data_IF_706807023424
#
_entry.id   IF_706807023424
#
_cell.length_a   1.000
_cell.length_b   1.000
_cell.length_c   1.000
_cell.angle_alpha   90.00
_cell.angle_beta   90.00
_cell.angle_gamma   90.00
#
_symmetry.space_group_name_H-M   'P 1'
#
loop_
_entity.id
_entity.type
_entity.pdbx_description
1 polymer ?
#
# COMPACT_ATOMS: atom_id res chain seq x y z
N UNK A 1 -54.96 4.93 44.50
CA UNK A 1 -53.98 3.33 44.57
C UNK A 1 -52.50 3.73 43.25
N UNK A 2 -51.51 4.04 43.70
CA UNK A 2 -50.33 3.53 43.21
C UNK A 2 -50.07 4.01 41.40
N UNK A 3 -49.71 5.21 41.04
CA UNK A 3 -47.94 5.75 41.37
C UNK A 3 -47.13 4.79 40.48
N UNK A 4 -46.82 4.57 39.62
CA UNK A 4 -45.73 4.28 38.77
C UNK A 4 -45.48 4.40 37.16
N UNK A 5 -44.95 5.70 36.26
CA UNK A 5 -44.31 5.50 35.27
C UNK A 5 -43.08 6.83 35.32
N UNK A 6 -42.13 6.46 36.00
CA UNK A 6 -40.56 7.19 35.93
C UNK A 6 -39.91 5.75 34.79
N UNK A 7 -40.55 5.97 33.60
CA UNK A 7 -39.65 5.47 32.60
C UNK A 7 -37.77 6.16 32.72
N UNK A 8 -37.23 6.16 33.52
CA UNK A 8 -35.72 5.87 33.39
C UNK A 8 -35.50 4.72 31.79
N UNK A 9 -35.27 5.76 30.43
CA UNK A 9 -34.07 5.27 29.69
C UNK A 9 -32.63 5.43 30.03
N UNK A 10 -31.97 4.20 29.85
CA UNK A 10 -30.53 3.80 30.44
C UNK A 10 -29.63 4.63 29.11
N UNK A 11 -28.27 5.36 29.23
CA UNK A 11 -27.60 5.59 28.41
C UNK A 11 -26.75 4.83 28.02
N UNK A 12 -27.56 4.82 26.10
CA UNK A 12 -26.66 3.24 25.22
C UNK A 12 -25.35 3.93 25.31
N UNK A 13 -24.41 3.00 26.17
CA UNK A 13 -22.99 3.41 25.87
C UNK A 13 -22.31 3.52 24.56
N UNK A 14 -21.32 4.66 24.71
CA UNK A 14 -20.13 4.58 23.29
C UNK A 14 -19.30 3.51 23.38
N UNK A 15 -19.09 2.61 22.24
CA UNK A 15 -18.10 2.01 21.92
C UNK A 15 -18.19 1.28 20.95
N UNK A 16 -18.01 2.25 19.81
CA UNK A 16 -17.46 1.64 18.55
C UNK A 16 -15.88 1.42 18.17
N UNK A 17 -15.85 -0.02 18.75
CA UNK A 17 -14.33 0.10 18.40
C UNK A 17 -14.40 -1.53 18.74
N UNK A 18 -13.62 -2.16 17.64
CA UNK A 18 -13.78 -3.26 16.87
C UNK A 18 -14.70 -4.68 17.26
N UNK A 19 -15.24 -4.61 16.60
CA UNK A 19 -16.34 -5.71 15.70
C UNK A 19 -16.09 -6.84 15.40
N UNK A 20 -14.76 -6.53 14.90
CA UNK A 20 -14.11 -7.74 14.09
C UNK A 20 -14.44 -9.19 14.58
N UNK A 21 -15.43 -9.74 14.00
CA UNK A 21 -16.00 -11.42 14.34
C UNK A 21 -14.05 -12.11 14.73
N UNK A 22 -14.16 -13.07 15.20
CA UNK A 22 -13.50 -14.30 14.89
C UNK A 22 -12.90 -14.42 13.92
N UNK A 23 -14.07 -14.93 13.24
CA UNK A 23 -14.02 -15.43 11.75
C UNK A 23 -13.05 -14.42 10.71
N UNK A 24 -13.53 -12.89 10.44
CA UNK A 24 -12.40 -11.86 9.91
C UNK A 24 -11.12 -11.82 10.47
N UNK A 25 -11.16 -12.07 11.66
CA UNK A 25 -9.37 -12.15 12.39
C UNK A 25 -8.80 -13.46 11.45
N UNK A 26 -9.47 -14.84 11.46
CA UNK A 26 -8.84 -15.82 11.00
C UNK A 26 -9.05 -15.35 9.38
N UNK A 27 -10.08 -15.05 9.29
CA UNK A 27 -9.76 -14.61 7.48
C UNK A 27 -8.62 -13.41 6.95
N UNK A 28 -8.48 -12.85 7.86
CA UNK A 28 -7.09 -11.71 7.87
C UNK A 28 -5.90 -12.69 8.06
N UNK A 29 -5.90 -13.32 8.85
CA UNK A 29 -4.58 -13.74 9.29
C UNK A 29 -4.21 -15.30 7.74
N UNK A 30 -4.96 -15.87 7.51
CA UNK A 30 -5.60 -16.94 6.69
C UNK A 30 -4.58 -15.84 5.33
N UNK A 31 -4.97 -14.95 5.00
CA UNK A 31 -4.87 -14.11 4.03
C UNK A 31 -3.70 -13.62 3.83
N UNK A 32 -3.02 -12.94 5.10
CA UNK A 32 -1.90 -12.74 5.42
C UNK A 32 -0.71 -13.95 5.63
N UNK A 33 -1.20 -15.03 5.43
CA UNK A 33 -0.43 -16.67 6.08
C UNK A 33 -0.22 -17.05 4.24
N UNK A 34 -1.10 -17.11 3.52
CA UNK A 34 -1.11 -17.59 2.49
C UNK A 34 -0.84 -16.12 0.72
N UNK A 35 0.00 -15.56 1.89
CA UNK A 35 0.15 -14.03 0.97
C UNK A 35 1.82 -14.86 0.20
N UNK A 36 1.96 -15.08 -1.33
CA UNK A 36 2.53 -15.26 -1.65
C UNK A 36 4.05 -13.91 -1.65
N UNK A 37 5.36 -14.45 -1.23
CA UNK A 37 6.29 -13.55 -0.71
C UNK A 37 6.77 -13.35 -2.13
N UNK A 38 6.89 -11.78 -2.64
CA UNK A 38 7.96 -11.79 -3.34
C UNK A 38 8.70 -10.82 -3.37
N UNK A 39 10.71 -11.73 -3.94
CA UNK A 39 11.62 -10.40 -3.59
C UNK A 39 11.38 -9.21 -4.42
N UNK A 40 12.42 -8.48 -3.51
CA UNK A 40 12.68 -7.01 -4.03
C UNK A 40 12.86 -7.11 -5.67
N UNK A 41 13.88 -8.00 -6.26
CA UNK A 41 14.40 -8.43 -7.49
C UNK A 41 12.96 -8.63 -8.68
N UNK A 42 12.06 -9.58 -8.17
CA UNK A 42 11.23 -10.10 -8.53
C UNK A 42 10.12 -8.99 -8.86
N UNK A 43 9.68 -8.30 -7.85
CA UNK A 43 8.72 -6.85 -7.65
C UNK A 43 9.49 -5.93 -9.18
N UNK A 44 10.72 -5.77 -8.87
CA UNK A 44 11.56 -4.66 -9.62
C UNK A 44 11.51 -5.32 -11.16
N UNK A 45 12.19 -6.48 -11.31
CA UNK A 45 11.28 -6.84 -12.95
C UNK A 45 10.03 -6.58 -13.25
N UNK A 46 9.13 -7.21 -12.59
CA UNK A 46 7.71 -6.94 -13.35
C UNK A 46 7.26 -5.18 -13.27
N UNK A 47 7.73 -4.62 -12.55
CA UNK A 47 7.39 -3.47 -12.56
C UNK A 47 8.31 -2.71 -14.13
N UNK A 48 9.04 -2.27 -14.09
CA UNK A 48 10.41 -2.23 -15.19
C UNK A 48 9.61 -2.87 -16.93
N UNK A 49 9.44 -4.34 -16.50
CA UNK A 49 8.74 -5.01 -17.84
C UNK A 49 7.35 -4.17 -17.97
N UNK A 50 6.68 -3.56 -17.09
CA UNK A 50 5.53 -2.82 -17.85
C UNK A 50 5.74 -1.40 -17.79
N UNK A 51 6.63 -0.99 -17.49
CA UNK A 51 7.22 0.26 -18.08
C UNK A 51 7.83 0.61 -19.02
N UNK A 52 8.52 -1.16 -19.72
CA UNK A 52 8.98 -1.11 -21.00
C UNK A 52 7.65 -0.77 -21.93
N UNK A 53 6.50 -0.81 -21.54
CA UNK A 53 5.52 -1.56 -22.63
C UNK A 53 5.65 -2.56 -23.52
N UNK A 54 6.39 -3.72 -23.04
CA UNK A 54 6.36 -4.67 -24.10
C UNK A 54 5.46 -5.76 -23.67
N UNK A 55 4.44 -5.87 -22.43
CA UNK A 55 3.52 -6.29 -21.89
C UNK A 55 2.48 -5.29 -21.00
N UNK A 56 1.24 -5.36 -21.30
CA UNK A 56 0.39 -4.78 -20.28
C UNK A 56 0.93 -5.21 -18.82
N UNK A 57 0.20 -5.07 -17.92
CA UNK A 57 0.48 -5.22 -16.61
C UNK A 57 -0.62 -6.11 -15.82
N UNK A 58 -1.72 -6.61 -16.61
CA UNK A 58 -2.40 -7.33 -16.64
C UNK A 58 -2.04 -8.93 -17.37
N UNK A 59 -1.28 -8.67 -18.60
CA UNK A 59 -0.88 -9.89 -18.83
C UNK A 59 0.35 -10.19 -18.16
N UNK A 60 1.12 -9.53 -17.67
CA UNK A 60 2.19 -9.57 -16.68
C UNK A 60 1.79 -10.26 -15.56
N UNK A 61 0.78 -9.84 -15.18
CA UNK A 61 -0.16 -10.13 -13.53
C UNK A 61 -0.70 -11.84 -13.84
N UNK A 62 -1.28 -11.97 -15.12
CA UNK A 62 -1.37 -13.35 -15.55
C UNK A 62 -0.64 -14.53 -15.45
N UNK A 63 0.74 -14.05 -15.79
CA UNK A 63 1.87 -14.24 -16.34
C UNK A 63 2.44 -15.36 -15.01
N UNK A 64 2.43 -14.19 -14.05
CA UNK A 64 3.57 -14.68 -12.88
C UNK A 64 2.51 -15.24 -11.79
N UNK A 65 1.07 -14.65 -11.74
CA UNK A 65 0.34 -15.28 -10.66
C UNK A 65 0.13 -14.50 -9.96
N UNK A 66 -0.04 -12.82 -9.72
CA UNK A 66 -0.12 -12.07 -9.31
C UNK A 66 -1.62 -10.97 -9.51
N UNK A 67 -2.04 -10.34 -8.57
CA UNK A 67 -3.22 -9.80 -8.67
C UNK A 67 -2.75 -8.42 -9.44
N UNK A 68 -3.30 -8.12 -10.26
CA UNK A 68 -3.58 -6.57 -10.88
C UNK A 68 -3.40 -5.06 -9.93
N UNK A 69 -4.03 -5.37 -8.43
CA UNK A 69 -4.02 -4.43 -7.76
C UNK A 69 -2.51 -4.51 -7.13
N UNK A 70 -1.78 -5.33 -6.66
CA UNK A 70 -0.53 -6.06 -6.11
C UNK A 70 0.72 -5.10 -7.15
N UNK A 71 0.34 -4.97 -8.52
CA UNK A 71 1.58 -4.82 -9.47
C UNK A 71 1.22 -3.34 -9.41
N UNK A 72 -0.53 -2.96 -9.60
CA UNK A 72 -0.39 -1.38 -9.63
C UNK A 72 -0.09 -0.91 -8.25
N UNK A 73 0.49 -1.34 -6.94
CA UNK A 73 0.90 -0.29 -5.97
C UNK A 73 2.08 -0.50 -6.09
N UNK A 74 3.04 -1.88 -6.62
CA UNK A 74 4.12 -1.72 -7.05
C UNK A 74 5.27 -0.77 -7.93
N UNK A 75 4.25 -0.54 -8.90
CA UNK A 75 4.42 0.32 -9.52
C UNK A 75 4.31 2.06 -9.48
N UNK A 76 3.04 1.75 -8.33
CA UNK A 76 3.29 3.18 -7.85
C UNK A 76 4.28 3.81 -6.96
N UNK A 77 4.14 2.84 -5.95
CA UNK A 77 5.44 2.79 -5.13
C UNK A 77 6.73 3.15 -5.23
N UNK A 78 7.54 2.33 -6.55
CA UNK A 78 8.81 2.45 -7.78
C UNK A 78 8.18 4.18 -8.25
N UNK A 79 7.43 4.21 -8.51
CA UNK A 79 7.70 5.79 -9.79
C UNK A 79 7.73 6.59 -8.62
N UNK A 80 7.10 6.97 -7.30
CA UNK A 80 6.93 8.05 -5.90
C UNK A 80 8.42 8.20 -5.62
N UNK A 81 8.93 6.20 -5.34
CA UNK A 81 10.49 6.29 -4.67
C UNK A 81 11.43 6.61 -5.73
N UNK A 82 11.24 6.90 -7.05
CA UNK A 82 11.96 7.22 -8.26
C UNK A 82 12.00 8.62 -8.45
N UNK A 83 10.70 9.21 -7.98
CA UNK A 83 10.01 10.46 -8.37
C UNK A 83 11.25 11.17 -6.94
N UNK A 84 10.54 10.72 -5.80
CA UNK A 84 11.86 11.73 -4.82
C UNK A 84 13.17 11.60 -4.55
N UNK A 85 13.86 10.32 -4.95
CA UNK A 85 15.52 10.73 -5.36
C UNK A 85 15.65 11.08 -6.51
N UNK A 86 15.11 11.52 -7.67
CA UNK A 86 15.58 12.21 -8.46
C UNK A 86 15.55 13.77 -8.02
N UNK A 87 13.97 14.57 -7.34
CA UNK A 87 14.20 15.58 -6.70
C UNK A 87 14.97 15.82 -5.37
N UNK A 88 15.53 15.08 -4.89
CA UNK A 88 16.84 14.61 -4.40
C UNK A 88 18.21 14.88 -4.75
N UNK A 89 18.31 14.19 -5.98
CA UNK A 89 20.07 14.46 -6.86
C UNK A 89 19.60 15.49 -7.82
N UNK A 90 18.67 16.23 -7.73
CA UNK A 90 17.92 17.80 -8.79
C UNK A 90 18.54 18.52 -7.17
N UNK A 91 18.39 18.55 -6.26
CA UNK A 91 18.86 19.39 -5.08
C UNK A 91 20.45 19.02 -4.76
N UNK A 92 21.18 17.83 -4.68
CA UNK A 92 22.53 18.03 -4.77
C UNK A 92 23.47 18.25 -6.14
N UNK A 93 22.67 18.06 -7.36
CA UNK A 93 23.30 19.18 -8.35
C UNK A 93 23.39 20.59 -7.85
N UNK A 94 24.06 21.49 -6.85
CA UNK A 94 24.37 22.34 -7.25
C UNK A 94 25.65 22.53 -8.12
N UNK A 95 25.67 23.62 -8.58
CA UNK A 95 26.67 23.59 -9.72
C UNK A 95 28.11 23.76 -9.32
N UNK A 96 28.73 22.86 -9.13
CA UNK A 96 30.40 22.76 -9.19
C UNK A 96 30.80 23.92 -9.30
N UNK A 97 31.08 24.75 -8.80
CA UNK A 97 31.21 26.23 -8.89
C UNK A 97 33.01 25.77 -9.75
N UNK A 98 33.31 26.21 -11.01
CA UNK A 98 34.45 25.94 -11.40
C UNK A 98 35.24 27.14 -10.81
N UNK A 99 35.91 26.72 -10.21
CA UNK A 99 37.13 27.46 -9.77
C UNK A 99 38.21 27.51 -10.45
N UNK A 100 38.09 28.91 -11.19
CA UNK A 100 39.10 29.22 -12.03
C UNK A 100 40.48 29.81 -11.41
N UNK A 101 41.59 29.20 -11.00
CA UNK A 101 42.59 29.24 -10.26
C UNK A 101 43.36 30.31 -11.78
N UNK A 102 43.40 31.32 -11.33
CA UNK A 102 44.72 32.28 -11.93
C UNK A 102 45.97 32.96 -10.77
#
# INVERSE_FOLDING_TARGET
MNLKSSFQNPPQSSANGDRQSPSERLVCDIRRTTRKQYSAEEKTRIVLDGLRGEFSIAELCCREGIAESLCYSWSKEFLEAGKRRLAGDTARSAPVGHAHAG
#
